data_IF_609675267641
#
_entry.id   IF_609675267641
#
_cell.length_a   1.000
_cell.length_b   1.000
_cell.length_c   1.000
_cell.angle_alpha   90.00
_cell.angle_beta   90.00
_cell.angle_gamma   90.00
#
_symmetry.space_group_name_H-M   'P 1'
#
loop_
_entity.id
_entity.type
_entity.pdbx_description
1 polymer ?
#
# COMPACT_ATOMS: atom_id res chain seq x y z
N UNK A 1 -17.78 -14.43 -15.29
CA UNK A 1 -17.47 -15.95 -14.38
C UNK A 1 -16.72 -15.80 -13.99
N UNK A 2 -16.19 -16.25 -12.60
CA UNK A 2 -15.03 -15.76 -12.12
C UNK A 2 -14.22 -17.05 -12.67
N UNK A 3 -13.06 -17.27 -13.00
CA UNK A 3 -11.73 -17.50 -13.51
C UNK A 3 -11.42 -18.77 -12.20
N UNK A 4 -11.32 -20.02 -12.86
CA UNK A 4 -10.95 -20.85 -11.85
C UNK A 4 -9.52 -21.09 -10.74
N UNK A 5 -9.07 -19.85 -11.46
CA UNK A 5 -7.56 -19.35 -10.39
C UNK A 5 -7.98 -18.31 -9.76
N UNK A 6 -9.02 -17.46 -10.09
CA UNK A 6 -9.38 -16.56 -8.87
C UNK A 6 -10.05 -17.21 -7.86
N UNK A 7 -10.97 -18.27 -8.11
CA UNK A 7 -11.43 -18.89 -7.18
C UNK A 7 -10.33 -19.66 -6.15
N UNK A 8 -9.27 -20.21 -6.85
CA UNK A 8 -8.42 -20.85 -6.12
C UNK A 8 -8.04 -19.90 -5.01
N UNK A 9 -7.30 -18.65 -5.10
CA UNK A 9 -6.98 -17.87 -4.34
C UNK A 9 -7.98 -17.19 -3.28
N UNK A 10 -9.36 -17.67 -3.60
CA UNK A 10 -10.39 -17.35 -2.56
C UNK A 10 -10.09 -18.10 -1.66
N UNK A 11 -10.03 -19.67 -2.01
CA UNK A 11 -10.17 -20.64 -0.96
C UNK A 11 -9.10 -21.14 -0.39
N UNK A 12 -7.61 -20.30 -0.87
CA UNK A 12 -6.38 -20.21 -0.28
C UNK A 12 -6.30 -18.85 0.92
N UNK A 13 -7.66 -18.20 1.29
CA UNK A 13 -7.60 -17.29 2.00
C UNK A 13 -6.73 -16.34 1.58
N UNK A 14 -6.37 -15.91 0.32
CA UNK A 14 -6.00 -14.42 -0.47
C UNK A 14 -7.09 -13.00 -0.63
N UNK A 15 -8.65 -13.67 0.06
CA UNK A 15 -9.38 -12.83 -0.30
C UNK A 15 -9.80 -12.96 1.37
N UNK A 16 -10.51 -11.90 1.91
CA UNK A 16 -11.07 -11.63 2.91
C UNK A 16 -12.47 -11.83 2.90
N UNK A 17 -13.05 -11.60 4.00
CA UNK A 17 -14.59 -11.93 3.89
C UNK A 17 -14.91 -10.74 3.45
N UNK A 18 -16.61 -11.24 2.44
CA UNK A 18 -16.83 -9.54 1.79
C UNK A 18 -17.36 -8.66 2.95
N UNK A 19 -17.52 -8.98 3.85
CA UNK A 19 -18.16 -8.00 5.13
C UNK A 19 -16.93 -6.84 5.75
N UNK A 20 -16.09 -7.43 5.65
CA UNK A 20 -14.63 -6.44 5.99
C UNK A 20 -14.25 -6.19 4.59
N UNK A 21 -14.99 -5.75 3.70
CA UNK A 21 -13.99 -5.42 2.58
C UNK A 21 -14.11 -4.04 2.30
N UNK A 22 -12.85 -2.86 1.85
CA UNK A 22 -13.23 -1.50 2.04
C UNK A 22 -13.05 -1.15 0.18
N UNK A 23 -13.80 0.04 0.41
CA UNK A 23 -13.73 0.31 -1.32
C UNK A 23 -12.61 0.00 -1.60
N UNK A 24 -11.17 0.17 -1.54
CA UNK A 24 -9.84 -0.64 -2.36
C UNK A 24 -10.37 -2.30 -2.72
N UNK A 25 -10.16 -2.92 -1.55
CA UNK A 25 -10.94 -4.36 -1.78
C UNK A 25 -12.14 -4.65 -2.25
N UNK A 26 -13.11 -3.73 -2.51
CA UNK A 26 -13.83 -3.96 -3.82
C UNK A 26 -13.35 -3.83 -5.47
N UNK A 27 -12.68 -2.54 -5.24
CA UNK A 27 -11.87 -2.19 -6.53
C UNK A 27 -10.69 -3.64 -6.76
N UNK A 28 -10.52 -4.20 -5.92
CA UNK A 28 -9.26 -5.57 -6.31
C UNK A 28 -10.25 -6.65 -6.54
N UNK A 29 -10.91 -7.17 -5.40
CA UNK A 29 -11.55 -8.57 -5.41
C UNK A 29 -12.58 -8.79 -5.96
N UNK A 30 -13.55 -7.52 -5.64
CA UNK A 30 -14.63 -7.41 -6.51
C UNK A 30 -15.25 -7.30 -8.06
N UNK A 31 -13.68 -7.51 -8.49
CA UNK A 31 -14.07 -7.47 -10.21
C UNK A 31 -13.15 -8.69 -10.67
N UNK A 32 -13.92 -9.50 -12.15
CA UNK A 32 -13.60 -10.32 -12.93
C UNK A 32 -12.23 -9.91 -13.75
N UNK A 33 -12.03 -9.27 -13.51
CA UNK A 33 -10.62 -8.20 -14.99
C UNK A 33 -10.45 -7.13 -13.95
N UNK A 34 -8.62 -6.91 -14.13
CA UNK A 34 -8.65 -5.08 -13.79
C UNK A 34 -8.48 -4.64 -14.87
N UNK A 35 -8.19 -5.12 -16.19
CA UNK A 35 -8.07 -4.31 -17.38
C UNK A 35 -8.92 -3.98 -18.49
N UNK A 36 -10.06 -4.81 -18.21
CA UNK A 36 -11.53 -5.04 -19.43
C UNK A 36 -12.88 -4.52 -18.58
N UNK A 37 -12.89 -3.04 -17.67
CA UNK A 37 -13.97 -3.17 -17.12
C UNK A 37 -14.28 -1.84 -18.03
N UNK A 38 -15.76 -1.32 -18.03
CA UNK A 38 -15.99 -0.16 -18.88
C UNK A 38 -15.41 0.94 -18.18
N UNK A 39 -15.37 1.98 -18.77
CA UNK A 39 -14.87 3.29 -17.86
C UNK A 39 -15.00 3.60 -16.85
N UNK A 40 -16.35 3.94 -17.16
CA UNK A 40 -17.62 4.34 -15.93
C UNK A 40 -17.27 2.86 -14.82
N UNK A 41 -17.18 2.48 -15.15
CA UNK A 41 -16.65 1.78 -13.69
C UNK A 41 -15.67 1.26 -13.44
N UNK A 42 -14.66 1.54 -14.06
CA UNK A 42 -13.10 1.66 -13.79
C UNK A 42 -13.07 3.05 -13.10
N UNK A 43 -13.44 4.05 -13.74
CA UNK A 43 -13.41 5.42 -12.99
C UNK A 43 -14.15 5.92 -11.73
N UNK A 44 -14.97 4.59 -11.20
CA UNK A 44 -16.17 4.83 -10.17
C UNK A 44 -15.16 4.20 -8.77
N UNK A 45 -14.43 2.85 -9.45
CA UNK A 45 -14.31 1.76 -8.63
C UNK A 45 -12.59 2.48 -7.54
N UNK A 46 -12.26 3.20 -8.94
CA UNK A 46 -10.77 3.89 -8.82
C UNK A 46 -11.00 5.18 -7.70
N UNK A 47 -12.22 6.09 -7.99
CA UNK A 47 -12.12 7.23 -7.29
C UNK A 47 -12.97 6.61 -5.83
N UNK A 48 -13.16 5.96 -5.77
CA UNK A 48 -13.55 5.34 -4.59
C UNK A 48 -12.73 4.98 -3.38
N UNK A 49 -11.99 4.16 -4.04
CA UNK A 49 -10.33 3.53 -3.50
C UNK A 49 -9.37 4.36 -3.13
N UNK A 50 -9.21 5.13 -4.13
CA UNK A 50 -8.14 6.08 -3.83
C UNK A 50 -8.71 7.62 -2.91
N UNK A 51 -10.12 7.70 -2.89
CA UNK A 51 -10.52 8.91 -1.86
C UNK A 51 -10.58 7.92 -0.56
N UNK A 52 -11.01 6.67 0.02
CA UNK A 52 -10.76 6.19 1.06
C UNK A 52 -9.08 5.72 1.06
N UNK A 53 -9.10 5.36 0.49
CA UNK A 53 -7.15 5.87 1.24
C UNK A 53 -6.97 6.93 1.37
N UNK A 54 -6.97 7.84 0.30
CA UNK A 54 -6.49 9.46 0.78
C UNK A 54 -6.88 10.02 2.48
N UNK A 55 -8.33 10.01 2.56
CA UNK A 55 -9.02 10.03 3.53
C UNK A 55 -8.31 9.12 5.06
N UNK A 56 -8.39 7.81 5.07
CA UNK A 56 -7.36 7.28 5.75
C UNK A 56 -6.56 7.34 5.93
N UNK A 57 -5.43 7.36 5.55
CA UNK A 57 -3.96 8.46 5.28
C UNK A 57 -3.86 9.69 5.78
N UNK A 58 -5.14 10.53 5.63
CA UNK A 58 -4.97 11.91 5.59
C UNK A 58 -5.36 12.31 7.27
N UNK A 59 -5.84 11.47 7.40
CA UNK A 59 -6.66 10.99 9.23
C UNK A 59 -5.73 10.32 10.06
N UNK A 60 -4.75 9.44 9.39
CA UNK A 60 -3.99 8.38 10.55
C UNK A 60 -2.48 8.41 10.14
N UNK A 61 -1.81 9.38 9.40
CA UNK A 61 -0.92 9.72 9.50
C UNK A 61 -0.27 11.35 9.55
N UNK A 62 0.03 11.69 11.07
CA UNK A 62 0.70 12.68 11.18
C UNK A 62 1.45 14.07 10.04
N UNK A 63 2.46 12.35 9.49
CA UNK A 63 3.63 13.21 8.28
C UNK A 63 2.65 13.56 6.73
N UNK A 64 1.69 12.57 6.39
CA UNK A 64 0.87 12.77 5.25
C UNK A 64 -0.15 14.21 5.49
N UNK A 65 -0.75 14.13 6.58
CA UNK A 65 -1.52 15.03 6.98
C UNK A 65 -0.80 16.67 6.69
N UNK A 66 0.01 16.95 7.25
CA UNK A 66 1.02 18.19 7.46
C UNK A 66 1.62 18.05 6.03
N UNK A 67 1.78 17.06 4.99
CA UNK A 67 2.30 16.96 3.76
C UNK A 67 1.21 17.82 2.49
N UNK A 68 0.28 16.99 3.07
CA UNK A 68 -1.10 17.59 2.52
C UNK A 68 -1.74 18.90 2.36
N UNK A 69 -1.27 19.60 3.72
CA UNK A 69 -1.54 21.06 4.20
C UNK A 69 -0.47 22.02 2.98
N UNK A 70 0.90 21.52 3.23
CA UNK A 70 1.53 22.06 2.47
C UNK A 70 1.26 22.63 1.14
N UNK A 71 0.33 21.74 0.54
CA UNK A 71 -0.53 21.95 -0.61
C UNK A 71 -1.84 22.71 -1.00
N UNK A 72 -2.19 22.67 0.75
CA UNK A 72 -3.77 23.18 0.80
C UNK A 72 -4.51 22.35 0.18
N UNK A 73 -4.45 20.47 0.51
CA UNK A 73 -5.27 19.66 -0.20
C UNK A 73 -5.63 18.89 1.17
N UNK A 74 -6.62 19.17 1.58
CA UNK A 74 -7.52 17.79 2.40
C UNK A 74 -8.96 16.80 1.36
N UNK A 75 -9.13 16.07 2.89
CA UNK A 75 -10.08 15.29 2.03
C UNK A 75 -11.93 16.09 1.69
N UNK A 76 -12.26 16.92 1.49
CA UNK A 76 -12.69 18.37 1.01
C UNK A 76 -12.64 18.48 -0.42
N UNK A 77 -11.47 18.53 -0.49
CA UNK A 77 -11.01 18.98 -1.59
C UNK A 77 -11.17 18.03 -2.82
N UNK A 78 -11.22 16.53 -2.29
CA UNK A 78 -11.55 15.09 -3.30
C UNK A 78 -12.68 14.67 -3.82
N UNK A 79 -13.30 15.54 -4.53
CA UNK A 79 -15.43 15.03 -4.75
C UNK A 79 -15.69 14.58 -6.13
N UNK A 80 -14.55 14.68 -6.79
CA UNK A 80 -15.02 14.05 -8.36
C UNK A 80 -13.93 12.88 -9.08
N UNK A 81 -14.01 12.29 -10.08
CA UNK A 81 -12.91 11.38 -10.13
C UNK A 81 -11.91 12.49 -11.51
N UNK A 82 -12.21 13.61 -11.65
CA UNK A 82 -11.00 14.78 -12.10
C UNK A 82 -10.58 15.28 -10.88
N UNK A 83 -10.77 15.16 -9.70
CA UNK A 83 -9.48 16.11 -8.76
C UNK A 83 -8.49 14.70 -8.16
N UNK A 84 -9.04 13.69 -8.70
CA UNK A 84 -7.34 12.53 -8.68
C UNK A 84 -6.03 13.26 -8.45
N UNK A 85 -6.22 13.67 -10.03
CA UNK A 85 -4.83 14.27 -10.61
C UNK A 85 -4.08 15.83 -9.71
N UNK A 86 -5.17 15.90 -8.60
CA UNK A 86 -4.50 17.32 -7.82
C UNK A 86 -4.26 16.81 -6.79
N UNK A 87 -3.92 15.16 -6.16
CA UNK A 87 -3.99 14.51 -4.79
C UNK A 87 -2.57 14.59 -4.90
N UNK A 88 -2.23 15.16 -4.17
CA UNK A 88 -0.32 15.79 -3.67
C UNK A 88 0.51 14.20 -3.43
N UNK A 89 1.44 13.70 -4.88
CA UNK A 89 2.10 12.96 -4.60
C UNK A 89 3.60 13.07 -3.59
N UNK A 90 3.50 11.48 -3.40
CA UNK A 90 4.98 11.43 -2.50
C UNK A 90 5.81 11.18 -3.62
N UNK A 91 7.26 11.83 -3.45
CA UNK A 91 8.07 11.36 -4.68
C UNK A 91 9.14 10.05 -4.01
N UNK A 92 9.58 9.08 -4.72
CA UNK A 92 10.10 8.30 -4.75
C UNK A 92 11.15 8.14 -3.58
N UNK A 93 11.86 9.54 -4.09
CA UNK A 93 13.32 10.12 -3.43
C UNK A 93 12.89 10.07 -2.32
N UNK A 94 11.22 10.78 -1.09
CA UNK A 94 11.27 10.74 0.26
C UNK A 94 11.15 9.26 1.00
N UNK A 95 11.22 8.16 -0.07
CA UNK A 95 11.19 6.08 0.65
C UNK A 95 12.31 5.91 0.12
N UNK A 96 13.57 6.67 0.04
CA UNK A 96 15.04 6.62 -0.01
C UNK A 96 16.01 7.67 1.13
N UNK A 97 15.02 8.09 1.67
CA UNK A 97 15.45 9.68 2.78
C UNK A 97 15.97 9.11 4.21
N UNK A 98 15.77 7.88 4.51
CA UNK A 98 15.93 7.79 5.19
C UNK A 98 17.23 7.22 6.04
N UNK A 99 18.04 7.28 7.44
CA UNK A 99 19.16 7.40 7.92
C UNK A 99 19.15 6.14 8.31
N UNK A 100 19.89 5.74 8.92
CA UNK A 100 21.23 4.46 9.51
C UNK A 100 20.92 3.77 10.89
N UNK A 101 20.77 2.60 11.36
CA UNK A 101 20.62 2.47 12.91
C UNK A 101 19.11 2.46 13.20
N UNK A 102 19.12 3.13 14.53
CA UNK A 102 17.70 3.74 15.42
C UNK A 102 17.24 4.48 14.61
N UNK A 103 17.55 5.77 13.83
CA UNK A 103 17.22 6.82 12.87
C UNK A 103 16.33 5.82 11.66
N UNK A 104 17.01 5.20 11.17
CA UNK A 104 16.05 4.13 10.43
C UNK A 104 14.73 4.00 10.67
N UNK A 105 14.81 3.40 12.26
CA UNK A 105 13.63 2.44 12.71
C UNK A 105 12.56 3.93 12.95
N UNK A 106 13.35 4.66 13.45
CA UNK A 106 12.24 5.99 13.75
C UNK A 106 12.22 6.70 12.32
N UNK A 107 12.30 6.75 10.96
CA UNK A 107 12.06 7.28 10.25
C UNK A 107 10.63 6.32 9.70
N UNK A 108 11.21 4.88 9.49
CA UNK A 108 10.10 3.50 9.54
C UNK A 108 8.60 4.05 10.09
N UNK A 109 8.74 4.03 11.52
CA UNK A 109 7.74 4.62 12.11
C UNK A 109 6.64 5.61 12.02
N UNK A 110 6.98 6.64 12.42
CA UNK A 110 6.51 8.02 11.41
C UNK A 110 6.19 8.27 10.02
N UNK A 111 6.75 7.10 9.27
CA UNK A 111 6.34 6.94 7.86
C UNK A 111 4.88 6.27 8.08
N UNK A 112 4.45 5.78 8.79
CA UNK A 112 3.65 4.50 8.50
C UNK A 112 2.55 4.75 9.49
N UNK A 113 0.91 4.16 9.19
CA UNK A 113 0.01 4.58 10.17
C UNK A 113 -0.11 3.44 10.97
N UNK A 114 0.31 2.46 11.34
CA UNK A 114 0.30 1.22 12.14
C UNK A 114 0.93 1.50 13.08
N UNK A 115 0.14 1.69 14.29
CA UNK A 115 1.19 1.46 16.01
C UNK A 115 1.58 -0.10 16.22
N UNK A 116 2.45 -0.04 15.90
CA UNK A 116 3.32 -1.53 16.14
C UNK A 116 4.38 -0.65 17.50
N UNK A 117 4.20 -1.66 18.48
CA UNK A 117 5.64 -1.10 19.44
C UNK A 117 6.94 -0.75 19.01
N UNK A 118 7.92 0.11 19.01
CA UNK A 118 8.73 0.38 18.43
C UNK A 118 9.76 -1.07 19.14
N UNK A 119 10.49 -1.57 18.13
CA UNK A 119 11.19 -2.61 17.91
C UNK A 119 12.61 -2.09 18.77
N UNK A 120 13.01 -2.85 19.83
CA UNK A 120 13.99 -2.68 20.18
C UNK A 120 15.35 -3.72 19.62
N UNK A 121 16.32 -2.79 19.19
CA UNK A 121 17.57 -3.23 18.29
C UNK A 121 18.27 -3.70 19.25
N UNK A 122 18.70 -4.84 19.35
CA UNK A 122 19.82 -5.52 20.15
C UNK A 122 21.34 -4.94 20.02
N UNK A 123 21.65 -5.06 18.82
CA UNK A 123 22.70 -4.70 18.20
C UNK A 123 23.67 -3.23 18.08
N UNK A 124 24.44 -3.42 18.08
CA UNK A 124 25.08 -1.68 18.57
C UNK A 124 25.17 -1.71 17.06
N UNK A 125 25.48 -2.46 16.07
CA UNK A 125 25.76 -1.65 14.63
C UNK A 125 24.73 -3.18 13.91
N UNK A 126 23.49 -2.79 13.56
CA UNK A 126 22.65 -3.69 12.97
C UNK A 126 23.24 -3.62 11.84
N UNK A 127 22.97 -4.14 10.35
CA UNK A 127 22.66 -4.63 9.47
C UNK A 127 21.44 -3.79 9.03
N UNK A 128 20.86 -4.23 7.51
CA UNK A 128 19.91 -3.57 7.05
C UNK A 128 19.04 -4.81 7.23
N UNK A 129 19.33 -6.23 6.97
CA UNK A 129 18.65 -7.23 6.93
C UNK A 129 18.11 -7.66 8.62
N UNK A 130 19.13 -6.90 9.71
CA UNK A 130 18.76 -7.06 11.18
C UNK A 130 17.53 -6.07 11.39
N UNK A 131 17.33 -5.15 10.62
CA UNK A 131 16.33 -4.26 10.92
C UNK A 131 15.02 -4.79 9.98
N UNK A 132 15.13 -5.35 8.83
CA UNK A 132 14.06 -6.12 7.75
C UNK A 132 13.70 -7.08 9.47
N UNK A 133 14.37 -7.61 9.56
CA UNK A 133 13.79 -9.12 11.01
C UNK A 133 13.14 -8.61 11.49
N UNK A 134 13.51 -7.48 12.10
CA UNK A 134 13.34 -6.86 13.71
C UNK A 134 11.55 -6.34 13.61
N UNK A 135 11.62 -5.65 11.86
CA UNK A 135 10.54 -4.62 11.68
C UNK A 135 9.09 -6.13 11.62
N UNK A 136 9.54 -7.60 10.78
CA UNK A 136 8.78 -8.46 10.43
C UNK A 136 8.36 -9.24 11.95
N UNK A 137 9.03 -9.38 12.79
CA UNK A 137 8.53 -9.66 14.19
C UNK A 137 7.79 -8.63 14.69
N UNK A 138 7.37 -7.34 14.33
CA UNK A 138 5.99 -6.84 14.77
C UNK A 138 5.34 -6.45 14.06
N UNK A 139 5.39 -7.61 12.77
CA UNK A 139 4.19 -7.30 12.12
C UNK A 139 4.06 -6.48 11.18
N UNK A 140 5.26 -5.82 10.91
CA UNK A 140 5.50 -4.91 9.70
C UNK A 140 6.49 -5.77 8.53
N UNK A 141 6.28 -5.79 7.42
CA UNK A 141 6.71 -6.71 6.03
C UNK A 141 7.45 -5.24 5.74
N UNK A 142 8.75 -4.92 5.60
CA UNK A 142 9.65 -3.61 5.03
C UNK A 142 10.08 -4.84 3.23
N UNK A 143 9.18 -4.11 2.77
CA UNK A 143 9.24 -4.32 1.34
C UNK A 143 10.34 -3.52 0.70
N UNK A 144 11.22 -3.98 -0.23
CA UNK A 144 12.19 -2.67 -0.56
C UNK A 144 13.12 -3.27 -2.08
N UNK A 145 13.51 -2.31 -2.54
CA UNK A 145 13.67 -2.29 -4.17
C UNK A 145 15.01 -3.28 -4.19
N UNK A 146 15.85 -3.11 -5.77
CA UNK A 146 16.43 -4.15 -5.82
C UNK A 146 17.89 -3.05 -5.15
N UNK A 147 17.82 -2.18 -5.62
CA UNK A 147 18.93 -1.28 -5.06
C UNK A 147 20.04 -0.72 -6.12
N UNK A 148 19.18 -0.67 -7.43
CA UNK A 148 20.25 -0.35 -8.66
C UNK A 148 20.84 0.98 -8.78
N UNK A 149 20.27 1.97 -7.70
CA UNK A 149 20.95 3.44 -7.23
C UNK A 149 21.89 2.73 -6.16
N UNK A 150 22.26 2.15 -5.47
CA UNK A 150 23.28 2.50 -4.37
C UNK A 150 22.94 2.78 -3.17
N UNK A 151 21.05 2.50 -3.56
CA UNK A 151 20.38 2.96 -2.17
C UNK A 151 18.55 2.11 -2.12
N UNK A 152 18.25 1.71 -1.29
CA UNK A 152 16.89 0.82 -1.38
C UNK A 152 16.24 1.32 -1.27
N UNK A 153 14.62 1.38 -1.97
CA UNK A 153 13.35 1.86 -1.37
C UNK A 153 12.70 1.00 -0.44
N UNK A 154 12.71 1.79 0.80
CA UNK A 154 11.60 0.88 1.98
C UNK A 154 10.50 1.50 1.81
N UNK A 155 9.38 0.34 1.46
CA UNK A 155 7.78 0.02 1.96
C UNK A 155 7.36 -0.86 2.52
N UNK A 156 6.73 0.06 4.19
CA UNK A 156 6.66 -0.96 5.31
C UNK A 156 5.24 -1.43 4.71
N UNK A 157 4.55 -2.62 5.22
CA UNK A 157 3.50 -3.17 4.28
C UNK A 157 2.85 -3.88 5.70
N UNK A 158 1.80 -3.88 6.24
CA UNK A 158 1.31 -4.93 7.49
C UNK A 158 1.00 -5.98 6.42
N UNK A 159 0.43 -7.27 6.98
CA UNK A 159 -0.10 -8.38 6.49
C UNK A 159 -0.84 -8.61 5.27
N UNK A 160 -2.49 -7.41 5.74
CA UNK A 160 -3.19 -7.21 4.60
C UNK A 160 -3.05 -6.08 3.74
N UNK A 161 -2.40 -5.69 3.94
CA UNK A 161 -1.49 -5.04 2.92
C UNK A 161 -0.98 -5.39 1.88
N UNK A 162 0.14 -6.26 2.19
CA UNK A 162 0.89 -7.49 1.54
C UNK A 162 0.06 -8.81 1.41
N UNK A 163 -0.65 -9.00 1.97
CA UNK A 163 -1.57 -10.14 0.66
C UNK A 163 -2.21 -9.28 -0.47
N UNK A 164 -2.70 -8.24 -0.31
CA UNK A 164 -3.45 -7.38 -1.17
C UNK A 164 -2.62 -7.36 -2.19
N UNK A 165 -1.28 -7.25 -2.29
CA UNK A 165 -0.39 -6.77 -3.05
C UNK A 165 0.01 -8.16 -3.67
N UNK A 166 0.26 -9.11 -2.87
CA UNK A 166 0.28 -10.65 -3.85
C UNK A 166 -1.00 -10.97 -4.72
N UNK A 167 -1.92 -11.50 -4.09
CA UNK A 167 -3.30 -11.15 -5.04
C UNK A 167 -3.21 -10.41 -6.20
N UNK A 168 -3.13 -8.92 -5.74
CA UNK A 168 -3.05 -8.08 -6.96
C UNK A 168 -2.12 -8.27 -7.96
N UNK A 169 -0.94 -9.08 -7.92
CA UNK A 169 0.09 -9.77 -9.04
C UNK A 169 -0.47 -10.84 -9.57
N UNK A 170 -1.16 -11.83 -9.16
CA UNK A 170 -1.76 -12.93 -9.24
C UNK A 170 -2.80 -12.42 -10.39
N UNK A 171 -3.37 -11.65 -9.75
CA UNK A 171 -4.63 -11.27 -10.58
C UNK A 171 -4.41 -10.62 -11.55
N UNK A 172 -3.29 -9.44 -12.04
CA UNK A 172 -3.29 -9.39 -13.09
C UNK A 172 -2.65 -9.98 -14.43
N UNK A 173 -1.49 -11.25 -13.74
CA UNK A 173 -1.43 -12.02 -14.54
C UNK A 173 -2.40 -12.95 -15.40
N UNK A 174 -3.86 -13.28 -14.59
CA UNK A 174 -4.54 -13.70 -14.65
C UNK A 174 -5.68 -12.93 -15.36
N UNK A 175 -5.65 -11.92 -15.59
CA UNK A 175 -6.53 -10.87 -16.60
C UNK A 175 -5.89 -10.48 -17.77
N UNK A 176 -4.59 -10.57 -17.92
CA UNK A 176 -3.85 -10.29 -19.25
C UNK A 176 -4.01 -11.45 -19.91
N UNK A 177 -4.12 -13.15 -19.08
CA UNK A 177 -4.51 -14.19 -19.57
C UNK A 177 -5.52 -14.43 -20.56
N UNK A 178 -6.77 -13.53 -19.85
CA UNK A 178 -7.99 -13.73 -20.15
C UNK A 178 -8.18 -12.91 -21.44
N UNK A 179 -7.07 -12.01 -21.70
CA UNK A 179 -7.25 -11.31 -22.67
C UNK A 179 -7.61 -12.12 -24.44
N UNK A 180 -6.91 -13.28 -23.83
CA UNK A 180 -7.16 -14.33 -25.70
C UNK A 180 -8.48 -14.86 -25.87
#
# INVERSE_FOLDING_TARGET
MVSKATQKMHDIGYVPPKETWTPIDEALYGVDTLFRLPKEKTDELRFNAIKHAFNYWYEESKWYHMYCNEFDFSPTSLKTYGDLDKVPLISHRFFKAYLEGQEFVNWLMNISINKVDLPKIKKQNPTMDDLIDVFADKGIMAVYSSGTSGRFSFIPKDQTTFMRSQYALGKMGISEMLEH
#
